data_IF_684726819939
#
_entry.id   IF_684726819939
#
_cell.length_a   1.000
_cell.length_b   1.000
_cell.length_c   1.000
_cell.angle_alpha   90.00
_cell.angle_beta   90.00
_cell.angle_gamma   90.00
#
_symmetry.space_group_name_H-M   'P 1'
#
loop_
_entity.id
_entity.type
_entity.pdbx_description
1 polymer ?
#
# COMPACT_ATOMS: atom_id res chain seq x y z
N UNK A 1 10.29 14.90 29.67
CA UNK A 1 9.32 13.90 29.43
C UNK A 1 8.98 14.38 28.61
N UNK A 2 9.43 13.89 26.91
CA UNK A 2 8.32 14.32 25.75
C UNK A 2 7.28 13.69 25.47
N UNK A 3 5.92 14.40 25.50
CA UNK A 3 4.89 13.70 25.22
C UNK A 3 4.88 13.22 23.65
N UNK A 4 4.59 11.88 23.96
CA UNK A 4 4.59 11.41 22.51
C UNK A 4 2.86 11.37 22.13
N UNK A 5 2.52 12.65 21.19
CA UNK A 5 1.36 12.49 20.90
C UNK A 5 1.35 11.15 20.20
N UNK A 6 0.23 10.31 21.27
CA UNK A 6 0.00 8.75 21.40
C UNK A 6 -1.23 9.18 19.59
N UNK A 7 -1.41 9.73 18.97
CA UNK A 7 -2.02 9.73 18.11
C UNK A 7 -1.85 8.97 16.86
N UNK A 8 -2.45 7.51 16.61
CA UNK A 8 -2.39 6.51 15.94
C UNK A 8 -2.09 7.15 14.23
N UNK A 9 -0.82 6.26 13.83
CA UNK A 9 -0.62 7.11 12.46
C UNK A 9 -1.52 6.31 11.25
N UNK A 10 -2.01 7.03 10.63
CA UNK A 10 -2.98 6.45 9.84
C UNK A 10 -1.81 6.12 8.46
N UNK A 11 -2.63 5.10 7.44
CA UNK A 11 -1.81 4.43 6.06
C UNK A 11 -2.59 4.39 4.98
N UNK A 12 -2.35 4.88 4.21
CA UNK A 12 -3.53 4.53 2.99
C UNK A 12 -2.85 3.67 1.92
N UNK A 13 -4.01 2.58 1.33
CA UNK A 13 -2.96 1.72 0.18
C UNK A 13 -3.28 2.72 -1.26
N UNK A 14 -2.12 2.61 -2.02
CA UNK A 14 -2.01 3.35 -2.93
C UNK A 14 -1.47 2.33 -3.77
N UNK A 15 -0.69 1.06 -4.14
CA UNK A 15 -0.87 0.36 -5.19
C UNK A 15 -0.90 -1.07 -4.54
N UNK A 16 -1.31 -1.63 -5.58
CA UNK A 16 -1.17 -3.43 -5.26
C UNK A 16 0.10 -3.63 -6.11
N UNK A 17 1.07 -4.49 -5.34
CA UNK A 17 2.11 -5.70 -6.15
C UNK A 17 1.65 -6.27 -6.48
N UNK A 18 1.43 -6.72 -8.27
CA UNK A 18 0.89 -8.04 -8.81
C UNK A 18 2.04 -8.71 -9.48
N UNK A 19 1.97 -10.01 -8.63
CA UNK A 19 2.79 -11.45 -9.86
C UNK A 19 2.50 -11.38 -11.35
N UNK A 20 3.61 -11.04 -11.94
CA UNK A 20 3.59 -10.83 -13.48
C UNK A 20 2.94 -12.39 -13.76
N UNK A 21 3.77 -13.55 -13.30
CA UNK A 21 3.42 -15.04 -13.74
C UNK A 21 2.31 -15.59 -13.63
N UNK A 22 1.05 -14.45 -12.54
CA UNK A 22 0.18 -15.76 -11.84
C UNK A 22 -1.20 -14.34 -11.51
N UNK A 23 -0.60 -13.01 -12.20
CA UNK A 23 -1.39 -12.16 -11.67
C UNK A 23 -2.34 -12.01 -10.51
N UNK A 24 -1.53 -12.78 -9.13
CA UNK A 24 -2.17 -12.55 -8.02
C UNK A 24 -1.51 -11.70 -6.98
N UNK A 25 -1.98 -10.50 -6.18
CA UNK A 25 -1.56 -9.64 -5.59
C UNK A 25 -0.71 -10.33 -4.03
N UNK A 26 0.72 -9.78 -4.67
CA UNK A 26 1.34 -10.42 -3.85
C UNK A 26 2.45 -9.42 -2.62
N UNK A 27 1.32 -8.08 -2.94
CA UNK A 27 1.62 -7.13 -1.45
C UNK A 27 0.99 -5.97 -2.19
N UNK A 28 0.90 -4.89 -0.83
CA UNK A 28 0.30 -4.20 -0.90
C UNK A 28 1.12 -2.33 -0.40
N UNK A 29 1.57 -1.43 -1.48
CA UNK A 29 1.85 -0.31 -0.99
C UNK A 29 1.07 0.56 -0.51
N UNK A 30 1.76 1.46 0.92
CA UNK A 30 0.68 2.10 1.24
C UNK A 30 1.73 3.75 1.78
N UNK A 31 0.74 4.87 1.96
CA UNK A 31 1.15 6.22 1.85
C UNK A 31 0.94 6.32 3.25
N UNK A 32 1.84 6.75 4.00
CA UNK A 32 1.42 7.15 5.81
C UNK A 32 1.61 8.47 5.89
N UNK A 33 0.68 9.27 6.71
CA UNK A 33 0.11 10.12 6.95
C UNK A 33 1.68 11.30 7.32
N UNK A 34 2.53 10.40 7.98
CA UNK A 34 4.11 10.49 7.45
C UNK A 34 4.85 11.27 6.48
N UNK A 35 4.02 10.71 5.31
CA UNK A 35 4.70 11.23 4.16
C UNK A 35 5.49 9.85 3.44
N UNK A 36 5.86 8.98 4.55
CA UNK A 36 6.65 8.21 4.43
C UNK A 36 5.83 6.99 3.54
N UNK A 37 6.88 5.90 2.58
CA UNK A 37 5.94 4.67 2.01
C UNK A 37 6.51 3.71 2.85
N UNK A 38 5.49 2.85 2.52
CA UNK A 38 6.13 1.63 3.44
C UNK A 38 5.15 0.01 1.95
N UNK A 39 5.89 -1.31 2.19
CA UNK A 39 4.92 -2.10 1.93
C UNK A 39 4.68 -2.83 2.43
N UNK A 40 3.32 -3.64 2.64
CA UNK A 40 2.81 -4.81 3.96
C UNK A 40 2.79 -5.81 3.05
N UNK A 41 3.47 -6.90 3.59
CA UNK A 41 3.81 -8.40 2.52
C UNK A 41 3.94 -8.10 1.10
N UNK A 42 5.24 -8.90 1.14
CA UNK A 42 5.76 -9.02 -0.16
C UNK A 42 6.24 -10.25 -0.47
N UNK A 43 5.10 -11.13 -1.03
CA UNK A 43 5.58 -12.98 -1.34
C UNK A 43 6.86 -12.91 -2.02
N UNK A 44 8.14 -12.76 -1.14
CA UNK A 44 9.57 -12.70 -2.29
C UNK A 44 9.98 -13.81 -3.36
N UNK A 45 8.84 -14.89 -3.41
CA UNK A 45 9.02 -16.02 -4.37
C UNK A 45 8.51 -15.52 -6.27
N UNK A 46 8.57 -13.84 -6.06
CA UNK A 46 8.18 -13.80 -6.98
C UNK A 46 9.26 -11.76 -7.44
N UNK A 47 10.63 -12.29 -8.06
CA UNK A 47 11.19 -10.96 -8.35
C UNK A 47 10.46 -10.42 -9.66
N UNK A 48 9.29 -10.88 -10.33
CA UNK A 48 8.67 -10.28 -11.10
C UNK A 48 7.49 -9.92 -10.73
N UNK A 49 6.80 -8.66 -10.09
CA UNK A 49 5.64 -8.27 -9.84
C UNK A 49 5.62 -6.64 -10.46
N UNK A 50 4.80 -6.26 -10.63
CA UNK A 50 4.20 -4.99 -11.28
C UNK A 50 3.17 -4.00 -9.99
N UNK A 51 3.98 -2.91 -9.95
CA UNK A 51 2.85 -2.30 -9.15
C UNK A 51 1.60 -1.01 -10.12
N UNK A 52 0.62 -1.85 -9.58
CA UNK A 52 -0.77 -1.32 -10.34
C UNK A 52 -1.18 -0.36 -8.72
N UNK A 53 -1.81 1.03 -9.75
CA UNK A 53 -2.06 1.66 -8.62
C UNK A 53 -3.45 1.54 -8.25
N UNK A 54 -3.93 1.53 -7.15
CA UNK A 54 -5.04 1.88 -6.73
C UNK A 54 -5.94 2.98 -6.92
N UNK A 55 -6.59 3.01 -7.35
CA UNK A 55 -7.35 4.15 -8.12
C UNK A 55 -8.43 4.40 -6.55
N UNK A 56 -8.16 5.27 -5.60
CA UNK A 56 -9.17 5.22 -5.18
C UNK A 56 -10.61 5.86 -5.60
N UNK A 57 -11.41 4.81 -5.78
CA UNK A 57 -12.34 4.94 -6.00
C UNK A 57 -13.65 6.46 -6.45
N UNK A 58 -13.20 6.95 -7.89
CA UNK A 58 -13.86 8.09 -8.24
C UNK A 58 -15.08 7.98 -7.78
N UNK A 59 -15.52 8.74 -6.82
CA UNK A 59 -16.62 8.82 -6.16
C UNK A 59 -17.87 8.09 -6.67
N UNK A 60 -18.37 7.24 -6.73
CA UNK A 60 -19.51 6.76 -7.44
C UNK A 60 -20.79 7.52 -5.85
N UNK A 61 -20.64 9.02 -6.79
CA UNK A 61 -21.90 9.65 -6.16
C UNK A 61 -23.31 9.16 -7.33
N UNK A 62 -24.37 8.94 -6.51
CA UNK A 62 -25.58 9.18 -6.89
C UNK A 62 -26.02 7.99 -7.99
#
# INVERSE_FOLDING_TARGET
MRQFDDKPLEAKAISRMICALTGRTVGVEYLWDTGETSTLWIIETSNSFERCPIIPNAKTEA
#
